data_IF_553605217269
#
_entry.id   IF_553605217269
#
_cell.length_a   1.000
_cell.length_b   1.000
_cell.length_c   1.000
_cell.angle_alpha   90.00
_cell.angle_beta   90.00
_cell.angle_gamma   90.00
#
_symmetry.space_group_name_H-M   'P 1'
#
loop_
_entity.id
_entity.type
_entity.pdbx_description
1 polymer ?
#
# COMPACT_ATOMS: atom_id res chain seq x y z
N UNK A 1 4.17 2.62 -9.76
CA UNK A 1 3.95 3.83 -9.07
C UNK A 1 4.64 4.49 -7.99
N UNK A 2 4.85 5.36 -7.69
CA UNK A 2 5.50 6.63 -6.53
C UNK A 2 4.42 7.27 -5.77
N UNK A 3 4.85 8.26 -4.58
CA UNK A 3 3.79 8.84 -4.08
C UNK A 3 2.62 9.71 -4.85
N UNK A 4 3.43 10.33 -5.73
CA UNK A 4 2.89 11.31 -6.71
C UNK A 4 1.32 10.70 -7.38
N UNK A 5 2.09 9.39 -7.95
CA UNK A 5 1.10 8.72 -8.48
C UNK A 5 -0.35 7.96 -8.10
N UNK A 6 0.46 7.50 -6.66
CA UNK A 6 -0.74 7.15 -6.01
C UNK A 6 -1.13 7.86 -5.18
N UNK A 7 -1.00 8.99 -5.09
CA UNK A 7 -2.15 10.24 -4.44
C UNK A 7 -3.13 10.37 -5.62
N UNK A 8 -3.03 10.34 -6.61
CA UNK A 8 -3.76 10.76 -7.84
C UNK A 8 -4.51 8.74 -8.07
N UNK A 9 -4.23 8.06 -7.96
CA UNK A 9 -4.67 7.23 -7.87
C UNK A 9 -5.81 6.33 -6.42
N UNK A 10 -5.52 7.21 -5.24
CA UNK A 10 -5.94 6.86 -4.41
C UNK A 10 -7.70 6.81 -4.11
N UNK A 11 -8.42 6.18 -3.81
CA UNK A 11 -9.70 6.34 -3.71
C UNK A 11 -9.85 5.83 -1.88
N UNK A 12 -10.49 6.73 -1.50
CA UNK A 12 -11.20 6.17 -0.43
C UNK A 12 -12.62 6.12 -0.03
N UNK A 13 -12.87 4.38 -0.40
CA UNK A 13 -14.32 3.72 0.20
C UNK A 13 -14.96 4.10 0.41
N UNK A 14 -14.07 3.54 2.50
CA UNK A 14 -14.75 3.00 3.30
C UNK A 14 -14.22 4.26 4.46
N UNK A 15 -14.86 5.32 5.01
CA UNK A 15 -14.62 6.26 6.06
C UNK A 15 -13.55 6.33 6.72
N UNK A 16 -12.37 7.08 6.76
CA UNK A 16 -11.27 6.78 6.92
C UNK A 16 -9.95 7.78 7.10
N UNK A 17 -10.34 8.71 6.79
CA UNK A 17 -8.92 9.83 7.12
C UNK A 17 -9.16 10.14 5.82
N UNK A 18 -7.63 10.58 5.39
CA UNK A 18 -7.46 11.06 3.89
C UNK A 18 -5.87 10.88 3.56
N UNK A 19 -6.16 10.72 2.62
CA UNK A 19 -3.81 10.88 2.10
C UNK A 19 -3.37 12.27 1.36
N UNK A 20 -2.43 12.19 1.84
CA UNK A 20 -1.33 12.94 1.10
C UNK A 20 0.16 12.87 0.92
N UNK A 21 0.71 13.39 0.03
CA UNK A 21 2.12 12.73 -0.52
C UNK A 21 3.11 13.65 0.78
N UNK A 22 3.73 12.77 1.76
CA UNK A 22 4.42 12.81 2.77
C UNK A 22 6.00 13.23 2.44
N UNK A 23 6.47 14.51 2.68
CA UNK A 23 8.55 14.01 2.66
C UNK A 23 8.74 13.21 3.68
N UNK A 24 9.71 12.02 3.16
CA UNK A 24 10.44 11.39 4.16
C UNK A 24 11.75 11.61 4.39
N UNK A 25 12.81 12.47 4.02
CA UNK A 25 13.51 12.98 4.18
C UNK A 25 14.03 13.39 5.66
N UNK A 26 13.53 13.27 6.37
CA UNK A 26 13.56 13.76 7.87
C UNK A 26 13.30 12.24 8.30
N UNK A 27 13.08 11.33 7.72
CA UNK A 27 12.99 9.71 8.48
C UNK A 27 14.34 8.75 8.09
N UNK A 28 14.77 9.41 7.00
CA UNK A 28 16.39 9.00 6.52
C UNK A 28 16.15 8.42 5.28
N UNK A 29 16.85 7.75 5.31
CA UNK A 29 16.78 7.30 3.20
C UNK A 29 16.21 5.94 3.38
N UNK A 30 15.64 5.31 1.62
CA UNK A 30 15.58 4.31 1.55
C UNK A 30 13.85 4.39 0.81
N UNK A 31 12.68 5.73 0.94
CA UNK A 31 11.93 6.02 0.75
C UNK A 31 12.04 6.62 -0.79
N UNK A 32 11.37 5.93 -2.35
CA UNK A 32 11.50 6.25 -3.42
C UNK A 32 11.27 7.64 -4.05
N UNK A 33 12.11 8.70 -4.64
CA UNK A 33 12.00 9.55 -4.62
C UNK A 33 11.79 10.57 -3.19
N UNK A 34 12.25 9.96 -2.39
CA UNK A 34 11.79 10.60 -0.67
C UNK A 34 10.72 11.15 -0.52
N UNK A 35 10.02 10.91 -0.58
CA UNK A 35 8.49 10.58 -0.60
C UNK A 35 7.70 9.53 -0.59
N UNK A 36 6.15 9.71 0.35
CA UNK A 36 5.41 8.23 0.42
C UNK A 36 4.01 8.90 0.28
N UNK A 37 3.20 7.98 -0.28
CA UNK A 37 1.42 8.43 0.19
C UNK A 37 1.34 8.03 2.06
N UNK A 38 1.01 9.45 2.45
CA UNK A 38 0.71 8.79 3.79
C UNK A 38 -0.97 8.57 3.40
N UNK A 39 -1.70 7.53 4.65
CA UNK A 39 -2.85 7.41 4.95
C UNK A 39 -3.42 7.89 6.26
N UNK A 40 -3.41 8.49 6.67
CA UNK A 40 -4.23 8.69 7.85
C UNK A 40 -5.45 8.43 8.25
N UNK A 41 -5.62 6.79 8.43
CA UNK A 41 -6.50 5.86 8.24
C UNK A 41 -6.85 5.86 9.63
N UNK A 42 -8.74 5.90 9.65
CA UNK A 42 -9.55 6.34 11.13
C UNK A 42 -9.38 5.13 11.86
N UNK A 43 -9.61 4.16 11.27
CA UNK A 43 -10.14 2.91 12.08
C UNK A 43 -10.05 1.52 11.48
N UNK A 44 -10.43 0.67 12.01
CA UNK A 44 -10.76 -0.97 11.85
C UNK A 44 -11.66 -0.54 10.21
N UNK A 45 -11.89 -2.00 9.69
CA UNK A 45 -12.62 -1.21 8.26
C UNK A 45 -12.38 -0.51 7.80
N UNK A 46 -11.68 0.45 7.78
CA UNK A 46 -11.31 1.64 6.81
C UNK A 46 -10.64 1.09 5.29
N UNK A 47 -11.13 1.33 4.03
CA UNK A 47 -10.56 0.68 3.04
C UNK A 47 -10.39 1.99 2.27
N UNK A 48 -8.88 2.00 1.53
CA UNK A 48 -8.05 2.65 0.78
C UNK A 48 -8.41 1.69 -0.65
N UNK A 49 -8.98 2.44 -1.80
CA UNK A 49 -8.18 1.83 -3.34
C UNK A 49 -7.16 2.81 -3.75
N UNK A 50 -6.47 1.81 -4.55
CA UNK A 50 -5.08 2.20 -5.48
C UNK A 50 -5.49 1.59 -7.05
N UNK A 51 -6.55 2.42 -7.47
CA UNK A 51 -6.87 2.54 -8.86
C UNK A 51 -5.51 2.83 -10.08
N UNK A 52 -5.32 1.56 -10.75
CA UNK A 52 -4.24 1.28 -11.64
C UNK A 52 -4.57 0.98 -13.14
N UNK A 53 -3.63 1.35 -13.87
CA UNK A 53 -3.73 1.22 -15.23
C UNK A 53 -3.35 -0.43 -15.75
N UNK A 54 -4.20 -1.38 -16.52
CA UNK A 54 -3.26 -2.53 -16.42
C UNK A 54 -3.05 -2.48 -18.24
N UNK A 55 -2.41 -1.97 -19.01
CA UNK A 55 -2.27 -2.73 -20.27
C UNK A 55 -2.69 -3.58 -21.29
N UNK A 56 -2.42 -4.79 -20.37
CA UNK A 56 -2.80 -5.82 -20.90
C UNK A 56 -3.52 -6.69 -20.41
N UNK A 57 -4.53 -7.68 -20.65
CA UNK A 57 -5.20 -8.86 -19.73
C UNK A 57 -3.68 -10.07 -19.82
N UNK A 58 -3.13 -10.05 -18.55
CA UNK A 58 -1.97 -11.40 -18.24
C UNK A 58 -2.35 -11.99 -17.11
N UNK A 59 -1.08 -12.25 -15.71
CA UNK A 59 -1.08 -12.42 -14.93
C UNK A 59 0.10 -11.76 -13.99
N UNK A 60 -0.53 -10.91 -13.10
CA UNK A 60 0.96 -9.67 -12.56
C UNK A 60 1.26 -10.40 -11.04
N UNK A 61 2.19 -9.56 -11.27
CA UNK A 61 3.33 -10.11 -9.72
C UNK A 61 2.99 -8.27 -9.19
N UNK A 62 2.26 -8.91 -8.03
CA UNK A 62 2.22 -7.22 -7.26
C UNK A 62 2.88 -7.23 -6.07
N UNK A 63 3.75 -6.32 -5.96
CA UNK A 63 4.19 -5.93 -5.28
C UNK A 63 3.85 -4.18 -4.43
N UNK A 64 3.76 -4.06 -2.88
CA UNK A 64 3.72 -3.08 -2.63
C UNK A 64 5.09 -2.85 -1.31
N UNK A 65 5.37 -1.27 -1.20
CA UNK A 65 6.94 -0.92 -0.25
C UNK A 65 5.79 -0.27 0.51
N UNK A 66 5.99 -0.37 1.90
CA UNK A 66 5.08 -0.32 2.99
C UNK A 66 6.25 0.83 3.45
N UNK A 67 5.70 1.33 4.92
CA UNK A 67 6.40 2.37 5.89
C UNK A 67 5.83 1.09 7.29
N UNK A 68 6.41 1.18 8.08
CA UNK A 68 6.84 0.82 9.23
C UNK A 68 6.62 2.08 10.58
N UNK A 69 5.94 1.61 11.03
CA UNK A 69 5.94 3.29 12.29
C UNK A 69 5.23 3.41 13.69
N UNK A 70 5.59 4.07 15.03
CA UNK A 70 4.87 3.75 15.96
C UNK A 70 3.48 3.89 15.91
N UNK A 71 2.85 4.42 14.80
CA UNK A 71 1.33 4.72 15.11
C UNK A 71 0.53 3.77 13.56
N UNK A 72 1.33 3.09 13.05
CA UNK A 72 0.54 2.22 12.04
C UNK A 72 -0.26 1.16 12.75
N UNK A 73 -1.08 0.48 11.48
CA UNK A 73 -2.14 -0.33 11.88
C UNK A 73 -1.51 -1.58 10.95
N UNK A 74 -2.54 -2.41 11.32
CA UNK A 74 -2.16 -3.19 10.20
C UNK A 74 -3.18 -4.00 8.96
N UNK A 75 -2.65 -4.29 7.73
CA UNK A 75 -3.18 -3.77 6.87
C UNK A 75 -3.33 -5.44 5.90
N UNK A 76 -4.83 -5.47 5.49
CA UNK A 76 -5.02 -6.77 4.29
C UNK A 76 -4.83 -5.73 3.21
N UNK A 77 -5.11 -6.66 2.31
CA UNK A 77 -4.92 -6.77 0.68
C UNK A 77 -6.05 -7.03 0.01
N UNK A 78 -6.64 -6.73 -1.19
CA UNK A 78 -6.99 -7.69 -2.29
C UNK A 78 -6.56 -6.47 -3.67
N UNK A 79 -6.57 -7.87 -4.67
CA UNK A 79 -5.94 -7.44 -5.86
C UNK A 79 -7.13 -7.42 -6.90
N UNK A 80 -8.30 -6.11 -7.08
CA UNK A 80 -9.62 -6.54 -8.09
C UNK A 80 -10.27 -7.78 -7.48
N UNK A 81 -10.69 -7.33 -6.46
CA UNK A 81 -11.57 -8.31 -5.66
C UNK A 81 -10.61 -9.86 -5.05
N UNK A 82 -9.47 -10.27 -5.61
CA UNK A 82 -8.87 -11.54 -5.08
C UNK A 82 -7.89 -11.03 -3.94
N UNK A 83 -7.73 -11.80 -2.74
CA UNK A 83 -7.51 -11.72 -1.66
C UNK A 83 -5.90 -11.72 -1.51
N UNK A 84 -5.32 -11.18 -0.85
CA UNK A 84 -3.38 -11.00 -1.36
C UNK A 84 -2.76 -12.11 0.20
N UNK A 85 -2.04 -11.99 -0.31
CA UNK A 85 -1.56 -13.41 0.49
C UNK A 85 -1.28 -13.37 1.87
N UNK A 86 -0.75 -12.09 2.67
CA UNK A 86 -0.61 -11.84 4.14
C UNK A 86 -1.30 -10.68 4.29
N UNK A 87 -1.64 -10.46 6.03
CA UNK A 87 -1.12 -9.34 6.39
C UNK A 87 -0.52 -8.44 6.64
N UNK A 88 0.14 -7.04 6.86
CA UNK A 88 0.81 -6.43 6.77
C UNK A 88 1.07 -5.70 7.89
N UNK A 89 2.00 -6.12 9.86
CA UNK A 89 1.83 -5.31 10.35
C UNK A 89 3.01 -3.90 10.24
N UNK A 90 2.06 -3.07 10.49
CA UNK A 90 2.56 -1.35 10.31
C UNK A 90 3.92 -0.85 11.43
N UNK A 91 3.31 -2.09 12.62
CA UNK A 91 3.83 -1.49 14.13
C UNK A 91 5.63 -1.61 13.80
N UNK A 92 5.91 -0.36 14.30
CA UNK A 92 7.37 -0.39 14.77
C UNK A 92 7.78 0.42 15.53
N UNK A 93 8.96 0.50 16.23
CA UNK A 93 9.40 1.46 17.17
C UNK A 93 10.31 2.79 16.87
N UNK A 94 10.59 2.82 14.89
CA UNK A 94 11.31 3.60 14.57
C UNK A 94 10.37 3.90 13.11
N UNK A 95 10.27 4.69 12.61
CA UNK A 95 9.93 4.79 11.19
C UNK A 95 11.09 4.35 10.36
N UNK A 96 10.37 2.91 9.46
CA UNK A 96 11.32 2.71 8.70
C UNK A 96 10.58 1.53 7.21
N UNK A 97 11.61 1.96 6.06
CA UNK A 97 10.44 1.50 4.97
C UNK A 97 10.70 0.14 5.32
N UNK A 98 9.71 -1.07 4.47
CA UNK A 98 9.72 -2.08 4.88
C UNK A 98 10.50 -2.99 3.62
N UNK A 99 10.54 -2.51 2.84
CA UNK A 99 11.21 -2.87 1.73
C UNK A 99 9.90 -3.55 0.38
N UNK A 100 9.97 -4.59 -0.21
CA UNK A 100 9.25 -4.78 -0.86
C UNK A 100 8.21 -6.18 0.14
N UNK A 101 6.81 -5.74 -0.25
CA UNK A 101 5.83 -6.60 0.30
C UNK A 101 5.11 -7.62 -0.85
N UNK A 102 5.44 -8.43 -0.99
CA UNK A 102 4.97 -9.54 -1.92
C UNK A 102 2.84 -9.86 -1.89
N UNK A 103 2.25 -9.16 -2.51
CA UNK A 103 0.39 -9.45 -2.66
C UNK A 103 0.52 -10.85 -3.35
N UNK A 104 1.50 -11.36 -4.31
CA UNK A 104 1.06 -12.17 -4.72
C UNK A 104 0.63 -12.26 -6.57
N UNK A 105 0.43 -13.14 -7.14
CA UNK A 105 0.19 -12.75 -8.62
C UNK A 105 -1.04 -13.30 -8.63
N UNK A 106 -2.04 -12.31 -9.60
CA UNK A 106 -2.95 -12.48 -10.15
C UNK A 106 -3.18 -12.27 -11.15
N UNK A 107 -4.40 -13.22 -11.78
CA UNK A 107 -5.27 -12.39 -13.67
C UNK A 107 -6.18 -11.59 -13.43
N UNK A 108 -5.20 -10.67 -14.04
CA UNK A 108 -5.95 -8.99 -14.52
C UNK A 108 -6.19 -9.14 -15.96
N UNK A 109 -7.21 -8.15 -15.85
CA UNK A 109 -7.73 -7.40 -17.52
C UNK A 109 -7.14 -6.38 -17.67
N UNK A 110 -7.25 -5.95 -19.15
CA UNK A 110 -6.84 -4.14 -19.64
C UNK A 110 -7.54 -3.21 -18.81
N UNK A 111 -7.18 -2.35 -18.48
CA UNK A 111 -8.27 -0.91 -17.89
C UNK A 111 -7.79 -0.86 -16.60
N UNK A 112 -8.64 -0.53 -16.02
CA UNK A 112 -8.61 -0.03 -14.70
C UNK A 112 -8.57 -0.73 -13.48
N UNK A 113 -7.51 -1.29 -12.75
CA UNK A 113 -7.73 -2.41 -11.53
C UNK A 113 -7.41 -1.97 -10.18
N UNK A 114 -8.01 -2.45 -9.08
CA UNK A 114 -8.07 -1.82 -8.28
C UNK A 114 -6.84 -2.55 -7.15
N UNK A 115 -5.91 -1.85 -6.12
CA UNK A 115 -4.96 -2.61 -5.11
C UNK A 115 -5.81 -1.67 -3.88
N UNK A 116 -6.80 -2.99 -3.34
CA UNK A 116 -7.25 -2.37 -1.94
C UNK A 116 -6.33 -2.78 -0.46
N UNK A 117 -6.47 -1.48 0.33
CA UNK A 117 -6.17 -1.93 1.48
C UNK A 117 -6.84 -1.53 2.69
N UNK A 118 -7.48 -2.45 3.33
CA UNK A 118 -7.96 -2.20 4.95
C UNK A 118 -7.38 -1.94 5.73
N UNK A 119 -7.81 -1.77 6.77
CA UNK A 119 -7.09 -1.45 7.99
C UNK A 119 -7.93 -2.56 9.22
N UNK A 120 -7.08 -3.64 9.57
CA UNK A 120 -7.62 -4.53 9.77
C UNK A 120 -7.47 -5.05 11.66
N UNK A 121 -6.43 -4.23 11.90
CA UNK A 121 -6.57 -4.20 13.54
C UNK A 121 -4.98 -2.89 13.48
N UNK A 122 -4.68 -3.27 14.85
CA UNK A 122 -3.25 -2.52 15.03
C UNK A 122 -2.93 -3.57 16.17
N UNK A 123 -1.36 -3.19 16.37
CA UNK A 123 -0.19 -4.22 17.41
C UNK A 123 -0.23 -3.49 18.37
N UNK A 124 -0.47 -4.04 19.47
CA UNK A 124 -0.20 -3.75 20.86
C UNK A 124 -0.36 -2.70 21.17
N UNK A 125 1.66 -2.35 20.59
CA UNK A 125 2.45 -1.25 20.40
C UNK A 125 2.17 -0.13 19.99
N UNK A 126 0.94 -0.35 18.74
CA UNK A 126 0.90 1.27 17.93
C UNK A 126 -0.04 1.95 18.53
N UNK A 127 0.41 3.41 18.01
CA UNK A 127 -0.72 4.36 18.85
C UNK A 127 -2.30 4.42 18.08
N UNK A 128 -1.89 4.00 16.59
CA UNK A 128 -2.74 4.52 15.67
C UNK A 128 -3.37 3.62 14.91
N UNK A 129 -3.42 3.82 13.26
CA UNK A 129 -3.94 3.23 12.73
C UNK A 129 -3.68 3.61 10.71
N UNK A 130 -2.67 4.43 11.06
CA UNK A 130 -1.99 4.84 10.04
C UNK A 130 -1.25 4.12 9.10
N UNK A 131 -1.09 4.59 7.53
CA UNK A 131 -0.67 3.72 6.91
C UNK A 131 0.35 5.14 5.65
N UNK A 132 2.00 3.70 5.27
CA UNK A 132 2.37 4.83 4.78
C UNK A 132 2.88 4.04 3.17
N UNK A 133 2.46 4.21 1.97
CA UNK A 133 3.09 3.76 0.80
C UNK A 133 4.16 4.07 0.28
N UNK A 134 4.98 3.71 -0.05
CA UNK A 134 5.86 3.99 -0.55
C UNK A 134 6.14 3.95 -2.34
N UNK A 135 5.77 2.84 -2.64
CA UNK A 135 5.24 2.50 -4.19
C UNK A 135 4.64 1.23 -3.96
N UNK A 136 3.93 1.35 -5.35
CA UNK A 136 3.25 -0.01 -6.15
C UNK A 136 3.89 -0.36 -7.20
N UNK A 137 4.07 -2.03 -7.15
CA UNK A 137 4.73 -2.44 -8.81
C UNK A 137 3.90 -3.39 -9.09
N UNK A 138 3.21 -2.97 -10.17
CA UNK A 138 3.03 -4.57 -11.00
C UNK A 138 3.77 -5.17 -12.23
N UNK A 139 4.04 -6.25 -12.47
CA UNK A 139 4.59 -6.73 -13.61
C UNK A 139 4.47 -7.78 -14.09
N UNK A 140 4.39 -8.13 -15.81
CA UNK A 140 3.96 -9.58 -16.00
C UNK A 140 4.80 -10.95 -15.43
N UNK A 141 3.84 -11.55 -14.70
CA UNK A 141 4.82 -12.90 -14.01
C UNK A 141 4.92 -13.95 -14.96
N UNK A 142 6.66 -14.51 -15.18
CA UNK A 142 6.78 -14.97 -16.16
C UNK A 142 8.04 -14.07 -17.14
N UNK A 143 7.74 -12.33 -16.51
CA UNK A 143 8.64 -11.85 -17.09
C UNK A 143 10.18 -12.43 -16.26
N UNK A 144 11.36 -12.17 -16.75
CA UNK A 144 12.38 -12.30 -15.99
C UNK A 144 12.43 -11.88 -14.73
N UNK A 145 12.46 -12.77 -14.27
CA UNK A 145 12.46 -12.31 -12.56
C UNK A 145 14.15 -12.52 -12.77
#
# INVERSE_FOLDING_TARGET
LEAEALAKAARIVIAGGQVQVQPMGGFGGGWSGGEQLFWHGGAVGAVLDLVVDVPAASKYAVEIYLTRAPDYGKLSFEVDGQPGAMTFNGSSPAVAPSGPFQLGTFALQAGQRKVSLMIVGKDADSTGYFAGIDKLRLYPAGAIE
#
